data_IF_125925801198
#
_entry.id   IF_125925801198
#
_cell.length_a   1.000
_cell.length_b   1.000
_cell.length_c   1.000
_cell.angle_alpha   90.00
_cell.angle_beta   90.00
_cell.angle_gamma   90.00
#
_symmetry.space_group_name_H-M   'P 1'
#
loop_
_entity.id
_entity.type
_entity.pdbx_description
1 polymer ?
#
# COMPACT_ATOMS: atom_id res chain seq x y z
N UNK A 1 -4.05 -14.35 -3.17
CA UNK A 1 -3.98 -14.44 -1.49
C UNK A 1 -2.75 -14.01 -1.85
N UNK A 2 -2.14 -11.85 -1.65
CA UNK A 2 -0.92 -11.51 -1.19
C UNK A 2 -0.93 -10.56 -1.15
N UNK A 3 -1.82 -10.04 -1.47
CA UNK A 3 -2.16 -8.13 -1.22
C UNK A 3 -2.38 -7.67 -0.06
N UNK A 4 -2.83 -8.45 0.72
CA UNK A 4 -3.10 -7.83 2.47
C UNK A 4 -1.82 -8.21 3.13
N UNK A 5 -1.20 -9.34 2.92
CA UNK A 5 0.11 -9.40 3.58
C UNK A 5 0.99 -8.06 3.35
N UNK A 6 1.48 -7.36 1.98
CA UNK A 6 2.22 -6.42 1.97
C UNK A 6 1.66 -5.24 2.30
N UNK A 7 0.26 -5.12 2.47
CA UNK A 7 -0.33 -3.95 3.04
C UNK A 7 0.12 -3.97 4.53
N UNK A 8 -0.67 -5.30 5.22
CA UNK A 8 -0.20 -5.34 6.69
C UNK A 8 1.22 -4.86 7.36
N UNK A 9 2.34 -5.27 6.47
CA UNK A 9 3.21 -5.50 6.76
C UNK A 9 3.69 -3.71 6.21
N UNK A 10 3.59 -2.94 5.60
CA UNK A 10 3.67 -1.85 4.69
C UNK A 10 3.11 -1.11 6.11
N UNK A 11 2.03 -0.84 6.53
CA UNK A 11 1.09 -0.49 7.75
C UNK A 11 2.14 -0.80 9.46
N UNK A 12 2.38 -1.99 9.53
CA UNK A 12 2.97 -2.84 10.85
C UNK A 12 4.50 -1.56 10.60
N UNK A 13 5.09 -1.80 10.30
CA UNK A 13 6.21 -1.47 9.68
C UNK A 13 6.43 0.51 9.27
N UNK A 14 5.20 1.40 8.87
CA UNK A 14 5.39 2.23 8.49
C UNK A 14 5.67 2.62 7.39
N UNK A 15 5.90 1.78 6.30
CA UNK A 15 6.37 1.57 5.44
C UNK A 15 5.66 2.23 4.35
N UNK A 16 5.89 3.34 3.01
CA UNK A 16 5.22 3.76 2.45
C UNK A 16 5.21 3.01 1.13
N UNK A 17 3.78 1.95 0.65
CA UNK A 17 4.01 1.30 -0.06
C UNK A 17 3.82 1.89 -1.55
N UNK A 18 4.74 1.71 -2.66
CA UNK A 18 5.22 2.51 -3.87
C UNK A 18 4.59 1.54 -5.08
N UNK A 19 3.23 1.89 -5.52
CA UNK A 19 3.13 0.91 -6.54
C UNK A 19 2.27 1.49 -7.59
N UNK A 20 2.41 0.80 -8.90
CA UNK A 20 1.69 1.42 -10.03
C UNK A 20 -0.13 1.09 -10.14
N UNK A 21 -0.31 0.37 -9.18
CA UNK A 21 -1.52 -0.16 -9.57
C UNK A 21 -2.62 0.40 -8.48
N UNK A 22 -3.58 1.13 -8.69
CA UNK A 22 -4.66 1.81 -8.08
C UNK A 22 -5.30 1.25 -7.00
N UNK A 23 -5.47 -0.22 -7.00
CA UNK A 23 -6.29 -0.90 -6.39
C UNK A 23 -6.06 -0.45 -4.52
N UNK A 24 -4.33 -0.02 -4.43
CA UNK A 24 -3.87 -0.37 -2.91
C UNK A 24 -4.39 1.31 -2.68
N UNK A 25 -5.00 1.90 -3.41
CA UNK A 25 -5.36 3.68 -3.06
C UNK A 25 -6.56 3.37 -2.08
N UNK A 26 -7.31 2.11 -2.15
CA UNK A 26 -8.23 1.95 -1.53
C UNK A 26 -7.94 1.56 -0.04
N UNK A 27 -6.81 1.22 0.26
CA UNK A 27 -6.04 0.98 1.46
C UNK A 27 -5.65 2.00 2.44
N UNK A 28 -5.57 3.30 1.81
CA UNK A 28 -4.78 4.59 2.05
C UNK A 28 -5.67 4.66 3.45
N UNK A 29 -6.96 4.96 3.58
CA UNK A 29 -8.10 4.98 4.21
C UNK A 29 -8.31 4.25 5.98
N UNK A 30 -7.24 3.43 5.39
CA UNK A 30 -6.62 2.27 6.52
C UNK A 30 -5.56 2.74 7.05
N UNK A 31 -4.54 3.63 7.17
CA UNK A 31 -2.99 4.00 7.43
C UNK A 31 -2.06 3.39 6.35
N UNK A 32 -2.14 3.00 5.27
CA UNK A 32 -1.62 2.92 4.52
C UNK A 32 -0.89 3.79 3.93
N UNK A 33 0.84 4.39 3.70
CA UNK A 33 0.83 5.18 2.92
C UNK A 33 0.96 4.69 1.76
N UNK A 34 0.58 5.24 0.70
CA UNK A 34 0.52 4.52 -0.58
C UNK A 34 1.10 5.71 -1.32
N UNK A 35 1.84 5.39 -2.17
CA UNK A 35 2.60 6.30 -3.40
C UNK A 35 2.30 5.75 -4.70
N UNK A 36 1.45 6.55 -5.47
CA UNK A 36 1.39 5.84 -6.38
C UNK A 36 2.44 6.33 -7.64
N UNK A 37 3.43 5.22 -8.49
CA UNK A 37 4.40 4.89 -9.29
C UNK A 37 3.72 5.47 -10.63
N UNK A 38 3.87 6.47 -11.23
CA UNK A 38 3.48 6.95 -12.44
C UNK A 38 5.18 6.04 -13.40
N UNK A 39 5.27 5.44 -13.76
CA UNK A 39 6.14 5.04 -14.75
C UNK A 39 6.38 5.59 -16.11
#
# INVERSE_FOLDING_TARGET
MNDHAIIAQAISDKIPLISSDTKFQYYTGQGLDFIFNKR
#
